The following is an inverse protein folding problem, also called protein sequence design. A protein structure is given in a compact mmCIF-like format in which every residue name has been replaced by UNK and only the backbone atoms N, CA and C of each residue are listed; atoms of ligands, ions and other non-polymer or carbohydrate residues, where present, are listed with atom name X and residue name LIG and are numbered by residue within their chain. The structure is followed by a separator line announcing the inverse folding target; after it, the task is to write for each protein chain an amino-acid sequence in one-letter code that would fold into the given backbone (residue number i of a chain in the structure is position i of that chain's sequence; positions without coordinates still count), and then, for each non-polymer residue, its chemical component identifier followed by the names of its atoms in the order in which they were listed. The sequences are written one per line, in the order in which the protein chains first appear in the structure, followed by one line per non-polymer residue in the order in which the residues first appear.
data_IF_823581828426
#
_entry.id   IF_823581828426
#
_cell.length_a   1.000
_cell.length_b   1.000
_cell.length_c   1.000
_cell.angle_alpha   90.00
_cell.angle_beta   90.00
_cell.angle_gamma   90.00
#
_symmetry.space_group_name_H-M   'P 1'
#
loop_
_entity.id
_entity.type
_entity.pdbx_description
1 polymer ?
#
# COMPACT_ATOMS: atom_id res chain seq x y z
N UNK A 1 -2.90 -9.84 17.56
CA UNK A 1 -1.69 -8.75 17.73
C UNK A 1 -0.65 -8.92 16.79
N UNK A 2 0.32 -10.05 16.72
CA UNK A 2 1.82 -10.37 16.22
C UNK A 2 1.59 -10.10 14.63
N UNK A 3 0.61 -10.58 14.33
CA UNK A 3 0.21 -10.66 12.52
C UNK A 3 -0.21 -9.22 12.29
N UNK A 4 -1.04 -8.31 12.97
CA UNK A 4 -1.38 -6.97 13.16
C UNK A 4 -0.15 -5.74 13.36
N UNK A 5 1.07 -6.18 13.75
CA UNK A 5 2.01 -5.15 14.42
C UNK A 5 2.86 -5.67 12.96
N UNK A 6 3.02 -7.02 12.48
CA UNK A 6 3.85 -7.24 11.17
C UNK A 6 3.31 -6.15 9.71
N UNK A 7 1.21 -6.72 10.07
CA UNK A 7 0.96 -5.60 9.11
C UNK A 7 1.55 -4.22 9.16
N UNK A 8 1.52 -3.47 10.17
CA UNK A 8 1.79 -2.36 10.62
C UNK A 8 3.43 -1.82 10.44
N UNK A 9 4.29 -2.96 10.36
CA UNK A 9 5.38 -2.61 10.40
C UNK A 9 5.86 -2.86 8.36
N UNK A 10 5.48 -3.81 8.06
CA UNK A 10 5.75 -4.05 6.33
C UNK A 10 4.73 -2.44 5.71
N UNK A 11 3.37 -2.14 6.23
CA UNK A 11 2.93 -0.68 5.52
C UNK A 11 4.24 0.45 5.95
N UNK A 12 4.47 0.25 6.90
CA UNK A 12 5.53 2.10 7.48
C UNK A 12 6.75 1.49 6.57
N UNK A 13 7.28 0.32 6.72
CA UNK A 13 8.76 0.12 5.84
C UNK A 13 8.25 0.29 4.29
N UNK A 14 7.12 0.01 3.98
CA UNK A 14 7.50 0.46 2.50
C UNK A 14 7.08 1.92 2.33
N UNK A 15 5.81 2.08 2.88
CA UNK A 15 6.15 3.70 2.94
C UNK A 15 7.18 4.69 2.91
N UNK A 16 7.95 3.92 3.58
CA UNK A 16 9.21 4.85 3.88
C UNK A 16 10.16 4.75 2.20
N UNK A 17 10.11 3.57 1.96
CA UNK A 17 10.89 3.17 0.23
C UNK A 17 10.16 4.01 -0.29
N UNK A 18 8.61 4.10 -0.41
CA UNK A 18 7.79 5.17 -1.77
C UNK A 18 8.34 6.43 -1.72
N UNK A 19 8.11 6.91 0.25
CA UNK A 19 8.43 8.36 0.00
C UNK A 19 10.17 8.57 -0.34
N UNK A 20 11.37 7.84 0.08
CA UNK A 20 12.46 7.73 -0.89
C UNK A 20 12.40 7.35 -2.18
N UNK A 21 11.63 6.65 -2.52
CA UNK A 21 11.35 6.59 -4.27
C UNK A 21 10.98 8.27 -4.97
N UNK A 22 9.78 8.86 -4.18
CA UNK A 22 9.60 9.67 -4.84
C UNK A 22 10.69 11.01 -4.85
N UNK A 23 11.19 11.45 -3.97
CA UNK A 23 12.94 11.88 -3.74
C UNK A 23 13.65 11.86 -4.53
N UNK A 24 13.82 10.48 -4.65
CA UNK A 24 15.23 10.44 -5.42
C UNK A 24 14.80 10.40 -7.25
N UNK A 25 13.49 9.50 -7.52
CA UNK A 25 13.07 9.55 -8.70
C UNK A 25 12.16 10.94 -9.66
N UNK A 26 11.74 11.39 -8.80
CA UNK A 26 10.87 12.77 -9.30
C UNK A 26 9.60 12.47 -9.35
N UNK A 27 8.60 13.26 -9.79
CA UNK A 27 7.70 13.28 -9.34
C UNK A 27 7.21 12.50 -11.47
N UNK A 28 7.50 12.64 -12.33
CA UNK A 28 7.10 12.31 -13.48
C UNK A 28 7.57 10.58 -13.46
N UNK A 29 8.93 10.21 -12.85
CA UNK A 29 9.05 8.90 -13.02
C UNK A 29 8.40 8.28 -12.10
N UNK A 30 8.28 8.59 -10.90
CA UNK A 30 7.63 7.94 -9.88
C UNK A 30 6.03 7.70 -10.14
N UNK A 31 5.23 8.59 -10.76
CA UNK A 31 3.99 8.34 -11.33
C UNK A 31 3.80 7.31 -12.30
N UNK A 32 4.51 7.39 -13.30
CA UNK A 32 5.13 6.39 -14.44
C UNK A 32 5.27 4.86 -14.20
N UNK A 33 6.03 5.15 -12.97
CA UNK A 33 6.51 3.63 -12.42
C UNK A 33 5.23 3.04 -11.50
N UNK A 34 4.64 3.99 -10.63
CA UNK A 34 2.90 3.67 -10.15
C UNK A 34 1.93 3.77 -10.50
N UNK A 35 2.01 4.03 -12.11
CA UNK A 35 0.98 3.41 -12.94
C UNK A 35 1.14 2.11 -13.63
N UNK A 36 2.58 1.62 -14.30
CA UNK A 36 2.81 -0.08 -14.10
C UNK A 36 2.89 -0.53 -12.92
N UNK A 37 3.23 -0.66 -11.56
CA UNK A 37 3.07 -1.36 -10.38
C UNK A 37 1.20 -1.15 -10.31
N UNK A 38 0.44 -0.24 -10.32
CA UNK A 38 -0.84 -0.26 -10.59
C UNK A 38 -1.73 -1.68 -11.16
N UNK A 39 -1.16 -1.37 -12.50
CA UNK A 39 -1.67 -2.26 -13.88
C UNK A 39 -1.25 -3.63 -13.94
N UNK A 40 -0.03 -3.95 -13.40
CA UNK A 40 0.46 -5.24 -12.53
C UNK A 40 -0.53 -5.66 -11.34
N UNK A 41 -0.52 -4.82 -10.21
CA UNK A 41 -1.38 -5.27 -9.15
C UNK A 41 -2.85 -5.39 -9.83
N UNK A 42 -3.77 -4.69 -10.03
CA UNK A 42 -4.67 -5.16 -10.61
C UNK A 42 -5.10 -6.37 -10.97
N UNK A 43 -4.16 -6.61 -12.18
CA UNK A 43 -3.61 -7.92 -13.12
C UNK A 43 -3.92 -9.18 -12.09
N UNK A 44 -3.03 -8.79 -11.31
CA UNK A 44 -2.67 -9.71 -10.22
C UNK A 44 -3.85 -10.19 -9.40
N UNK A 45 -4.41 -9.37 -9.20
CA UNK A 45 -5.62 -9.54 -8.18
C UNK A 45 -6.89 -9.84 -8.87
N UNK A 46 -7.37 -9.54 -10.00
CA UNK A 46 -8.40 -10.15 -11.05
C UNK A 46 -7.89 -12.18 -11.06
N UNK A 47 -6.38 -11.70 -11.25
CA UNK A 47 -5.62 -13.46 -11.65
C UNK A 47 -5.92 -14.38 -10.17
N UNK A 48 -5.83 -13.78 -9.45
CA UNK A 48 -5.93 -14.40 -7.89
C UNK A 48 -7.18 -14.83 -7.89
N UNK A 49 -8.61 -13.94 -7.81
CA UNK A 49 -9.63 -13.97 -7.90
C UNK A 49 -9.96 -14.69 -8.47
N UNK A 50 -9.92 -15.33 -9.62
CA UNK A 50 -10.48 -16.16 -10.85
C UNK A 50 -9.86 -17.50 -9.92
N UNK A 51 -9.11 -17.60 -9.18
CA UNK A 51 -8.83 -19.08 -8.91
C UNK A 51 -7.69 -19.29 -9.91
N UNK A 52 -7.51 -18.76 -11.55
CA UNK A 52 -6.57 -19.33 -12.23
C UNK A 52 -4.98 -19.15 -11.43
N UNK A 53 -4.18 -20.64 -11.64
CA UNK A 53 -3.38 -21.30 -10.81
C UNK A 53 -2.29 -20.47 -11.60
N UNK A 54 -1.57 -19.72 -11.27
CA UNK A 54 -0.24 -19.63 -12.23
C UNK A 54 0.77 -19.68 -10.48
N UNK A 55 1.41 -21.02 -11.23
CA UNK A 55 2.11 -21.55 -10.16
C UNK A 55 2.91 -21.30 -9.69
N UNK A 56 4.11 -20.38 -10.04
CA UNK A 56 5.35 -20.18 -9.82
C UNK A 56 4.78 -18.24 -9.00
N UNK A 57 3.59 -17.78 -9.44
CA UNK A 57 3.12 -16.15 -8.97
C UNK A 57 2.45 -16.87 -7.18
N UNK A 58 1.74 -17.79 -7.35
CA UNK A 58 0.58 -18.07 -6.29
C UNK A 58 1.46 -18.38 -5.06
N UNK A 59 2.85 -18.89 -5.03
CA UNK A 59 3.63 -19.25 -3.88
C UNK A 59 4.03 -17.93 -3.27
N UNK A 60 4.60 -16.96 -4.00
CA UNK A 60 5.06 -15.83 -3.32
C UNK A 60 4.50 -14.44 -2.86
N UNK A 61 2.86 -14.42 -4.05
CA UNK A 61 1.91 -13.85 -3.95
C UNK A 61 0.68 -14.32 -2.54
N UNK A 62 0.87 -15.53 -2.48
CA UNK A 62 -0.33 -16.05 -1.05
C UNK A 62 0.56 -15.96 0.16
N UNK A 63 2.03 -15.78 0.25
CA UNK A 63 3.02 -15.95 1.28
C UNK A 63 2.90 -14.16 1.27
N UNK A 64 3.11 -13.11 0.37
CA UNK A 64 3.53 -11.77 0.43
C UNK A 64 1.82 -11.34 0.98
N UNK A 65 0.23 -12.15 0.56
CA UNK A 65 -0.42 -11.36 0.48
C UNK A 65 -1.04 -12.25 2.43
N UNK A 66 0.13 -13.17 2.65
CA UNK A 66 -0.25 -13.76 3.85
C UNK A 66 0.24 -12.61 4.75
N UNK A 67 1.46 -12.05 4.88
CA UNK A 67 2.17 -11.29 5.57
C UNK A 67 1.72 -10.18 5.59
N UNK A 68 1.26 -9.32 4.49
CA UNK A 68 0.70 -7.84 4.71
C UNK A 68 -1.04 -7.66 4.47
N UNK A 69 -1.82 -8.68 3.76
CA UNK A 69 -3.29 -8.97 3.92
C UNK A 69 -4.03 -9.40 4.90
N UNK A 70 -5.16 -8.98 4.63
CA UNK A 70 -6.30 -8.99 6.19
C UNK A 70 -7.18 -9.92 5.22
N UNK A 71 -7.43 -11.36 6.37
CA UNK A 71 -8.45 -12.21 6.06
C UNK A 71 -9.91 -11.70 5.49
N UNK A 72 -10.14 -10.46 5.99
CA UNK A 72 -11.56 -9.92 5.18
C UNK A 72 -11.24 -9.04 3.78
N UNK A 73 -10.44 -9.17 3.20
CA UNK A 73 -10.11 -9.07 1.99
C UNK A 73 -10.37 -10.06 1.22
N UNK A 74 -11.03 -11.36 0.77
CA UNK A 74 -11.47 -12.09 0.28
C UNK A 74 -11.94 -11.58 -1.31
N UNK A 75 -12.27 -10.09 -0.91
CA UNK A 75 -13.45 -9.95 -2.29
C UNK A 75 -12.33 -9.45 -3.42
N UNK A 76 -11.39 -8.63 -3.34
CA UNK A 76 -9.85 -8.53 -3.72
C UNK A 76 -8.80 -8.72 -3.09
N UNK A 77 -7.93 -9.25 -3.67
CA UNK A 77 -6.90 -9.60 -3.08
C UNK A 77 -5.69 -8.75 -3.02
N UNK A 78 -5.10 -7.89 -1.53
CA UNK A 78 -4.08 -6.97 -2.08
C UNK A 78 -5.01 -5.40 -1.90
N UNK A 79 -6.18 -5.39 -1.75
CA UNK A 79 -6.62 -4.29 -1.89
C UNK A 79 -6.19 -3.43 -0.90
N UNK A 80 -5.40 -3.31 0.44
CA UNK A 80 -4.59 -2.60 1.01
C UNK A 80 -3.85 -1.79 0.26
N UNK A 81 -2.28 -2.84 -0.42
CA UNK A 81 -1.46 -1.91 -1.06
C UNK A 81 -2.49 -1.48 -2.82
N UNK A 82 -3.09 -1.59 -3.06
CA UNK A 82 -3.83 -1.54 -4.80
C UNK A 82 -4.58 0.24 -3.61
N UNK A 83 -5.13 0.16 -3.19
CA UNK A 83 -5.56 1.75 -1.74
C UNK A 83 -4.38 2.51 -2.11
N UNK A 84 -3.34 1.71 -1.51
CA UNK A 84 -1.92 2.59 -1.28
C UNK A 84 -1.67 3.67 -2.15
N UNK A 85 -1.17 2.78 -3.26
CA UNK A 85 -0.69 3.24 -4.85
C UNK A 85 -1.38 3.98 -5.25
N UNK A 86 -2.87 3.76 -5.68
CA UNK A 86 -4.49 4.17 -5.62
C UNK A 86 -4.08 6.01 -5.27
N UNK A 87 -3.86 5.64 -3.90
CA UNK A 87 -3.95 6.74 -3.26
C UNK A 87 -2.75 8.13 -3.59
N UNK A 88 -1.25 7.30 -3.82
CA UNK A 88 0.24 7.84 -4.22
C UNK A 88 -0.29 8.30 -5.46
N UNK A 89 -0.63 7.77 -5.93
CA UNK A 89 -1.28 8.00 -7.84
C UNK A 89 -2.03 9.42 -7.22
N UNK A 90 -3.12 9.81 -6.85
CA UNK A 90 -3.85 10.74 -6.43
C UNK A 90 -3.62 12.07 -6.13
N UNK A 91 -2.68 11.55 -5.08
CA UNK A 91 -1.76 13.19 -4.20
C UNK A 91 -0.37 12.99 -5.24
N UNK A 92 -0.05 12.30 -6.17
CA UNK A 92 0.76 13.10 -7.34
C UNK A 92 0.69 13.69 -8.60
N UNK A 93 -1.02 13.10 -8.59
CA UNK A 93 -1.55 13.65 -9.76
C UNK A 93 -1.71 15.59 -9.26
N UNK A 94 -1.99 15.85 -7.59
CA UNK A 94 -2.90 16.70 -6.88
C UNK A 94 -1.44 17.81 -6.90
N UNK A 95 -0.60 17.11 -6.42
CA UNK A 95 0.76 18.02 -6.50
C UNK A 95 1.61 18.05 -7.21
N UNK A 96 1.80 17.72 -8.44
CA UNK A 96 2.17 17.38 -9.50
C UNK A 96 3.28 18.06 -9.87
N UNK A 97 3.31 19.33 -9.81
CA UNK A 97 4.27 20.50 -9.91
C UNK A 97 5.19 20.89 -8.17
N UNK A 98 4.84 20.28 -7.10
CA UNK A 98 5.61 20.49 -5.91
C UNK A 98 5.86 19.15 -5.33
N UNK A 99 6.72 18.85 -5.24
CA UNK A 99 7.30 17.49 -4.56
C UNK A 99 7.09 17.31 -3.31
N UNK A 100 7.71 18.75 -2.57
CA UNK A 100 7.48 18.97 -0.92
C UNK A 100 5.86 18.64 -0.58
N UNK A 101 5.10 19.37 -1.29
CA UNK A 101 3.84 18.76 -0.76
C UNK A 101 3.53 17.41 -1.50
N UNK A 102 3.68 16.90 -2.24
CA UNK A 102 3.49 15.78 -3.28
C UNK A 102 3.93 14.50 -1.92
N UNK A 103 5.73 14.30 -1.26
CA UNK A 103 5.58 13.82 -0.34
C UNK A 103 5.03 13.91 1.43
N UNK A 104 4.95 15.66 2.02
CA UNK A 104 3.78 15.83 2.69
C UNK A 104 2.48 14.86 2.66
N UNK A 105 1.53 14.80 1.56
CA UNK A 105 0.66 14.28 1.54
C UNK A 105 0.80 12.59 1.38
N UNK A 106 1.99 12.49 1.10
CA UNK A 106 2.38 10.67 1.34
C UNK A 106 2.42 10.41 2.93
N UNK A 107 2.69 11.52 3.65
CA UNK A 107 3.27 11.18 5.14
C UNK A 107 1.99 10.67 5.75
N UNK A 108 0.55 11.49 5.94
CA UNK A 108 -0.45 10.83 6.44
C UNK A 108 -0.45 9.04 6.24
N UNK A 109 -0.57 9.00 4.97
CA UNK A 109 -0.99 7.33 3.88
C UNK A 109 -0.02 6.62 4.47
N UNK A 110 1.39 6.91 5.14
CA UNK A 110 2.07 5.57 5.76
C UNK A 110 2.00 5.92 7.11
N UNK A 111 1.89 6.97 7.83
CA UNK A 111 1.75 6.98 9.29
C UNK A 111 0.83 7.12 9.57
N UNK A 112 -0.60 6.89 9.24
CA UNK A 112 -1.83 7.45 9.72
C UNK A 112 -2.46 5.96 10.27
N UNK A 113 -2.33 5.16 9.47
CA UNK A 113 -2.99 4.26 9.86
C UNK A 113 -1.68 3.00 11.30
N UNK A 114 -0.75 3.87 11.84
CA UNK A 114 0.32 3.79 13.26
C UNK A 114 -0.66 4.19 14.16
N UNK A 115 -0.42 5.87 13.96
CA UNK A 115 -1.15 6.74 15.04
C UNK A 115 -2.66 6.42 15.27
N UNK A 116 -3.48 6.00 14.00
CA UNK A 116 -4.99 5.54 14.64
C UNK A 116 -5.12 4.70 15.72
N UNK A 117 -4.14 3.27 15.10
CA UNK A 117 -4.34 2.24 16.02
C UNK A 117 -3.82 2.45 17.28
N UNK A 118 -2.15 3.43 17.87
CA UNK A 118 -2.13 3.81 18.76
C UNK A 118 -2.94 4.84 19.49
N UNK A 119 -3.50 5.87 18.89
CA UNK A 119 -4.69 6.59 19.93
C UNK A 119 -6.13 6.27 20.02
N UNK A 120 -6.61 5.04 18.89
CA UNK A 120 -7.44 4.41 19.34
C UNK A 120 -7.47 3.39 20.72
N UNK A 121 -6.30 3.01 20.97
CA UNK A 121 -6.25 2.18 22.16
C UNK A 121 -5.92 3.00 23.25
N UNK A 122 -5.56 4.17 22.98
CA UNK A 122 -5.13 5.23 24.20
C UNK A 122 -6.59 6.06 24.72
N UNK A 123 -7.46 6.24 23.74
CA UNK A 123 -8.57 7.35 23.64
C UNK A 123 -9.75 6.59 23.48
N UNK A 124 -9.19 5.63 22.59
CA UNK A 124 -11.13 4.86 22.47
C UNK A 124 -11.53 4.01 23.16
N UNK A 125 -12.83 4.13 23.66
CA UNK A 125 -13.64 3.10 24.56
C UNK A 125 -13.73 1.85 23.40
N UNK A 126 -13.44 1.20 23.46
CA UNK A 126 -13.31 -0.17 22.58
C UNK A 126 -14.72 -0.81 22.55
N UNK A 127 -15.46 -0.66 21.61
CA UNK A 127 -16.55 -1.65 21.03
C UNK A 127 -16.55 -2.75 20.16
#
# INVERSE_FOLDING_TARGET
MKKELRRQFFHYFFGCIVIILIGFLGTTNFLTANIIILLIGYFISVKIKQKKKIPALNTLITKLLGYAGRKTEKDIPGKGALTFFTGTLLAGILFYNNILLFIGAIIPLVFGDSFSTVFGKLIGKIK
#
